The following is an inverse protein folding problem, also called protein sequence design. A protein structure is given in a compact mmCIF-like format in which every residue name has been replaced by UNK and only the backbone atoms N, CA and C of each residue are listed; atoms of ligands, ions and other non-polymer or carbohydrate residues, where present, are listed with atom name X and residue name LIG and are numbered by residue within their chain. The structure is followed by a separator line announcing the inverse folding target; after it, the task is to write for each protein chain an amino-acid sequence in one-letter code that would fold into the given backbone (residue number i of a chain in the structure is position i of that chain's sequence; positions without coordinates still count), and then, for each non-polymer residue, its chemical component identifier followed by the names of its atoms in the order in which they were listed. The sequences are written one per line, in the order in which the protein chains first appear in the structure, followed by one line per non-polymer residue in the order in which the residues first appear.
data_IF_507829766452
#
_entry.id   IF_507829766452
#
_cell.length_a   1.000
_cell.length_b   1.000
_cell.length_c   1.000
_cell.angle_alpha   90.00
_cell.angle_beta   90.00
_cell.angle_gamma   90.00
#
_symmetry.space_group_name_H-M   'P 1'
#
loop_
_entity.id
_entity.type
_entity.pdbx_description
1 polymer ?
#
# COMPACT_ATOMS: atom_id res chain seq x y z
N UNK A 1 -16.06 -41.78 -54.36
CA UNK A 1 -17.61 -41.77 -55.60
C UNK A 1 -18.22 -40.88 -54.78
N UNK A 2 -18.99 -40.11 -55.05
CA UNK A 2 -19.72 -38.69 -54.54
C UNK A 2 -18.88 -37.36 -54.15
N UNK A 3 -19.14 -35.84 -54.92
CA UNK A 3 -19.32 -35.31 -55.02
C UNK A 3 -20.00 -34.16 -53.62
N UNK A 4 -19.35 -32.71 -53.56
CA UNK A 4 -20.43 -31.78 -53.65
C UNK A 4 -19.91 -30.63 -52.47
N UNK A 5 -19.78 -29.69 -53.10
CA UNK A 5 -20.62 -28.62 -53.28
C UNK A 5 -19.41 -27.82 -52.67
N UNK A 6 -19.47 -26.12 -54.22
CA UNK A 6 -18.56 -25.57 -54.48
C UNK A 6 -18.92 -23.69 -53.71
N UNK A 7 -18.19 -22.65 -53.96
CA UNK A 7 -18.10 -21.38 -53.72
C UNK A 7 -18.70 -20.64 -52.45
N UNK A 8 -17.49 -19.42 -51.89
CA UNK A 8 -18.24 -18.06 -52.95
C UNK A 8 -16.57 -17.60 -52.44
N UNK A 9 -15.80 -16.82 -53.52
CA UNK A 9 -15.06 -15.55 -53.68
C UNK A 9 -14.45 -14.91 -52.85
N UNK A 10 -12.91 -14.55 -53.22
CA UNK A 10 -11.71 -13.52 -52.83
C UNK A 10 -12.09 -12.70 -53.86
N UNK A 11 -12.39 -11.52 -53.63
CA UNK A 11 -11.83 -10.00 -54.36
C UNK A 11 -10.79 -9.22 -53.77
N UNK A 12 -9.90 -7.99 -53.79
CA UNK A 12 -8.65 -7.68 -53.33
C UNK A 12 -8.95 -6.06 -53.87
N UNK A 13 -8.22 -5.34 -52.15
CA UNK A 13 -7.49 -3.86 -52.41
C UNK A 13 -6.88 -3.81 -52.68
N UNK A 14 -5.97 -3.24 -53.25
CA UNK A 14 -4.60 -2.41 -53.95
C UNK A 14 -4.35 -0.76 -54.19
N UNK A 15 -3.40 -0.09 -53.42
CA UNK A 15 -3.73 1.26 -53.00
C UNK A 15 -3.48 2.17 -53.84
N UNK A 16 -3.75 3.59 -53.15
CA UNK A 16 -3.21 4.80 -53.60
C UNK A 16 -3.17 5.97 -52.45
N UNK A 17 -1.71 6.83 -52.66
CA UNK A 17 -1.06 7.98 -51.31
C UNK A 17 -1.37 9.18 -51.96
N UNK A 18 -1.52 10.37 -51.61
CA UNK A 18 0.28 10.78 -50.79
C UNK A 18 0.28 12.03 -49.74
N UNK A 19 1.39 12.42 -50.08
CA UNK A 19 1.32 14.20 -48.98
C UNK A 19 2.29 13.82 -47.32
N UNK A 20 3.04 14.28 -46.84
CA UNK A 20 4.30 14.96 -46.56
C UNK A 20 4.07 15.54 -45.18
N UNK A 21 5.04 15.45 -44.31
CA UNK A 21 6.70 15.62 -44.08
C UNK A 21 7.05 15.59 -42.78
N UNK A 22 7.99 14.66 -42.87
CA UNK A 22 9.23 14.72 -41.59
C UNK A 22 10.58 14.90 -42.01
N UNK A 23 11.03 15.92 -41.41
CA UNK A 23 12.18 16.52 -41.45
C UNK A 23 13.25 15.61 -40.71
N UNK A 24 14.30 14.52 -41.18
CA UNK A 24 15.05 14.18 -40.79
C UNK A 24 16.28 15.15 -40.63
N UNK A 25 16.76 15.01 -39.57
CA UNK A 25 18.67 15.44 -39.22
C UNK A 25 19.62 14.16 -39.71
N UNK A 26 19.79 13.84 -40.32
CA UNK A 26 21.27 12.86 -40.28
C UNK A 26 21.94 12.94 -39.71
N UNK A 27 22.70 12.48 -39.25
CA UNK A 27 24.11 12.66 -38.58
C UNK A 27 25.23 11.54 -39.17
N UNK A 28 25.94 11.70 -40.01
CA UNK A 28 26.74 10.71 -40.35
C UNK A 28 27.88 10.26 -39.49
N UNK A 29 28.42 8.68 -39.80
CA UNK A 29 29.76 8.51 -39.52
C UNK A 29 30.30 7.82 -40.35
N UNK A 30 31.41 8.51 -40.78
CA UNK A 30 32.53 8.06 -41.43
C UNK A 30 33.47 7.48 -40.77
N UNK A 31 33.59 6.47 -41.66
CA UNK A 31 34.61 5.34 -41.63
C UNK A 31 36.14 6.13 -41.75
N UNK A 32 37.32 5.73 -40.81
CA UNK A 32 38.24 6.09 -41.11
C UNK A 32 39.55 4.77 -40.85
N UNK A 33 39.74 4.08 -41.68
CA UNK A 33 41.31 3.02 -41.70
C UNK A 33 42.12 3.80 -41.35
N UNK A 34 43.17 2.98 -40.34
CA UNK A 34 44.17 3.08 -40.07
C UNK A 34 44.63 2.27 -39.32
N UNK A 35 45.52 1.27 -39.54
CA UNK A 35 46.48 0.23 -39.09
C UNK A 35 46.90 1.15 -38.05
N UNK A 36 47.46 -0.36 -36.61
CA UNK A 36 48.57 0.22 -35.46
C UNK A 36 48.50 -1.12 -34.67
N UNK A 37 49.60 -1.58 -34.68
CA UNK A 37 49.47 -2.82 -33.96
C UNK A 37 50.16 -2.34 -32.33
N UNK A 38 49.52 -3.47 -31.50
CA UNK A 38 50.04 -3.61 -30.21
C UNK A 38 49.90 -3.10 -28.60
N UNK A 39 49.29 -3.32 -27.60
CA UNK A 39 49.85 -3.85 -26.61
C UNK A 39 48.29 -3.95 -25.82
N UNK A 40 48.48 -5.07 -25.21
CA UNK A 40 47.93 -5.08 -23.74
C UNK A 40 47.58 -4.36 -22.38
N UNK A 41 47.40 -3.20 -22.16
CA UNK A 41 47.23 -2.67 -20.72
C UNK A 41 46.33 -2.64 -20.04
N UNK A 42 46.61 -3.86 -19.09
CA UNK A 42 45.22 -4.31 -18.32
C UNK A 42 45.36 -2.64 -17.29
N UNK A 43 44.49 -2.30 -17.06
CA UNK A 43 44.49 -0.74 -16.30
C UNK A 43 43.67 -1.07 -14.79
N UNK A 44 43.99 -1.56 -13.83
CA UNK A 44 43.83 -2.03 -12.20
C UNK A 44 43.07 -0.56 -11.91
N UNK A 45 42.13 -0.48 -11.62
CA UNK A 45 41.46 0.52 -10.79
C UNK A 45 41.71 0.56 -9.16
N UNK A 46 42.65 1.27 -8.94
CA UNK A 46 42.81 1.07 -7.01
C UNK A 46 41.70 1.82 -6.55
N UNK A 47 40.60 1.59 -5.97
CA UNK A 47 39.89 2.04 -4.47
C UNK A 47 40.40 2.23 -3.59
N UNK A 48 40.65 3.30 -2.98
CA UNK A 48 41.81 4.27 -1.99
C UNK A 48 40.11 3.92 -0.72
N UNK A 49 40.40 2.94 0.48
CA UNK A 49 39.45 2.70 1.41
C UNK A 49 38.95 3.82 1.99
N UNK A 50 37.49 4.11 2.13
CA UNK A 50 37.08 5.19 2.87
C UNK A 50 37.40 5.28 4.23
N UNK A 51 37.74 6.29 5.24
CA UNK A 51 37.99 6.25 6.41
C UNK A 51 36.68 6.49 7.00
N UNK A 52 36.09 5.41 8.25
CA UNK A 52 34.92 6.04 9.01
C UNK A 52 35.88 6.46 9.89
N UNK A 53 34.90 7.93 10.73
CA UNK A 53 35.95 8.49 11.94
C UNK A 53 35.41 7.23 12.84
N UNK A 54 36.22 7.56 13.90
CA UNK A 54 36.37 6.45 15.37
C UNK A 54 35.81 7.51 16.43
N UNK A 55 34.49 6.82 16.75
CA UNK A 55 33.85 6.86 18.37
C UNK A 55 32.82 5.58 18.24
N UNK A 56 33.28 4.58 19.08
CA UNK A 56 32.64 4.07 19.43
C UNK A 56 33.82 2.51 20.34
N UNK A 57 34.36 3.30 21.31
CA UNK A 57 35.17 2.25 21.99
C UNK A 57 34.51 2.82 23.74
N UNK A 58 33.73 2.14 24.36
CA UNK A 58 33.55 1.59 25.26
C UNK A 58 32.56 0.30 25.61
N UNK A 59 32.87 -0.33 27.01
CA UNK A 59 31.92 -1.41 27.05
C UNK A 59 31.89 -2.74 26.02
N UNK A 60 33.49 -3.10 26.63
CA UNK A 60 33.95 -5.10 26.64
C UNK A 60 34.55 -4.83 27.70
N UNK A 61 33.74 -5.00 28.79
CA UNK A 61 34.73 -6.10 29.99
C UNK A 61 33.04 -7.15 30.44
N UNK A 62 33.56 -7.93 30.91
CA UNK A 62 32.83 -9.00 31.99
C UNK A 62 31.56 -10.08 30.50
N UNK A 63 32.10 -10.53 30.56
CA UNK A 63 31.64 -12.23 30.98
C UNK A 63 32.93 -13.15 30.41
N UNK A 64 34.01 -14.29 31.28
CA UNK A 64 34.82 -15.04 31.12
C UNK A 64 33.81 -16.27 30.74
N UNK A 65 34.02 -16.19 29.89
CA UNK A 65 33.64 -18.22 29.17
C UNK A 65 34.10 -18.93 30.34
N UNK A 66 33.60 -20.03 31.15
CA UNK A 66 33.67 -20.94 31.65
C UNK A 66 32.69 -22.39 31.53
N UNK A 67 33.39 -23.09 30.42
CA UNK A 67 32.65 -24.91 30.54
C UNK A 67 32.61 -25.74 31.84
N UNK A 68 31.79 -26.15 32.06
CA UNK A 68 31.35 -26.85 33.27
C UNK A 68 30.72 -28.18 32.34
N UNK A 69 30.72 -28.99 32.66
CA UNK A 69 30.46 -30.57 32.72
C UNK A 69 29.28 -31.04 33.23
N UNK A 70 28.23 -31.73 32.75
CA UNK A 70 27.35 -32.27 33.49
C UNK A 70 25.56 -31.77 33.72
N UNK A 71 24.82 -32.06 33.10
CA UNK A 71 23.65 -32.36 33.79
C UNK A 71 22.41 -31.05 34.77
N UNK A 72 20.92 -31.00 33.75
CA UNK A 72 19.95 -30.12 34.00
C UNK A 72 19.88 -29.24 33.57
N UNK A 73 18.74 -28.54 33.12
CA UNK A 73 18.69 -27.25 32.68
C UNK A 73 17.43 -27.27 33.29
N UNK A 74 17.14 -25.97 34.60
CA UNK A 74 15.70 -25.92 34.96
C UNK A 74 15.43 -24.41 34.70
N UNK A 75 14.08 -24.42 34.52
CA UNK A 75 13.98 -22.93 33.66
C UNK A 75 13.75 -21.81 35.44
N UNK A 76 14.54 -20.89 34.53
CA UNK A 76 14.28 -19.72 35.88
C UNK A 76 13.43 -18.73 35.01
N UNK A 77 12.64 -18.33 35.39
CA UNK A 77 11.47 -17.04 35.10
C UNK A 77 11.96 -15.95 34.48
N UNK A 78 11.10 -16.06 33.01
CA UNK A 78 11.02 -14.47 32.32
C UNK A 78 11.24 -13.26 33.52
N UNK A 79 12.24 -12.23 33.63
CA UNK A 79 12.39 -10.89 33.81
C UNK A 79 10.82 -9.91 33.26
N UNK A 80 9.98 -9.53 33.83
CA UNK A 80 9.27 -8.43 33.33
C UNK A 80 9.73 -7.16 32.88
N UNK A 81 9.47 -6.80 31.92
CA UNK A 81 10.04 -5.89 31.03
C UNK A 81 9.47 -4.40 31.88
N UNK A 82 10.19 -3.45 31.78
CA UNK A 82 9.77 -2.45 32.65
C UNK A 82 8.72 -1.37 31.88
N UNK A 83 7.57 -0.88 32.41
CA UNK A 83 6.49 0.12 31.96
C UNK A 83 7.53 1.48 31.73
N UNK A 84 7.39 1.52 30.20
CA UNK A 84 7.85 2.83 29.77
C UNK A 84 6.11 3.86 29.82
N UNK A 85 6.08 4.70 30.90
CA UNK A 85 4.96 5.81 30.81
C UNK A 85 5.25 6.72 29.41
N UNK A 86 4.27 6.73 28.63
CA UNK A 86 4.42 7.35 27.52
C UNK A 86 3.72 8.57 28.12
N UNK A 87 4.26 9.94 27.95
CA UNK A 87 3.83 11.56 28.68
C UNK A 87 3.14 12.10 27.22
N UNK A 88 1.95 11.91 26.69
CA UNK A 88 0.79 12.11 26.07
C UNK A 88 1.14 13.67 25.97
N UNK A 89 1.86 14.66 25.35
CA UNK A 89 1.03 16.07 24.66
C UNK A 89 0.31 16.11 23.99
N UNK A 90 -1.11 16.55 24.33
CA UNK A 90 -2.16 17.22 24.05
C UNK A 90 -2.33 17.80 23.00
N UNK A 91 -2.86 17.02 21.70
CA UNK A 91 -2.33 18.24 20.42
C UNK A 91 -3.53 19.57 20.56
N UNK A 92 -3.37 20.73 20.19
CA UNK A 92 -4.76 21.49 20.50
C UNK A 92 -5.85 21.24 19.77
N UNK A 93 -7.33 21.74 20.43
CA UNK A 93 -7.97 21.46 19.66
C UNK A 93 -8.16 22.10 18.57
N UNK A 94 -8.65 21.47 17.52
CA UNK A 94 -8.55 21.42 15.91
C UNK A 94 -10.26 22.30 15.85
N UNK A 95 -9.79 23.35 15.36
CA UNK A 95 -11.39 24.34 15.32
C UNK A 95 -12.34 23.93 14.52
N UNK A 96 -13.47 24.05 15.25
CA UNK A 96 -14.50 23.23 14.67
C UNK A 96 -14.94 24.53 13.47
N UNK A 97 -15.14 23.97 12.31
CA UNK A 97 -15.71 24.64 11.14
C UNK A 97 -17.24 24.01 11.14
N UNK A 98 -18.37 25.09 11.88
CA UNK A 98 -19.57 24.98 11.54
C UNK A 98 -20.61 25.46 10.25
N UNK A 99 -20.05 24.63 9.39
CA UNK A 99 -21.04 24.48 8.50
C UNK A 99 -22.27 24.07 8.46
N UNK A 100 -23.54 24.20 8.40
CA UNK A 100 -24.72 23.78 8.64
C UNK A 100 -25.15 22.44 6.98
N UNK A 101 -25.81 21.45 7.67
CA UNK A 101 -26.65 20.24 6.88
C UNK A 101 -26.64 19.31 7.80
N UNK A 102 -27.78 19.01 7.83
CA UNK A 102 -28.51 18.19 8.57
C UNK A 102 -29.22 17.02 7.89
N UNK A 103 -27.88 16.02 8.59
CA UNK A 103 -28.05 14.81 7.60
C UNK A 103 -26.90 13.81 8.31
N UNK A 104 -27.23 12.85 9.29
CA UNK A 104 -26.59 11.93 9.74
C UNK A 104 -24.65 12.10 9.58
N UNK A 105 -23.80 12.59 10.15
CA UNK A 105 -22.64 13.25 10.31
C UNK A 105 -21.79 12.14 9.99
N UNK A 106 -22.14 10.93 11.05
CA UNK A 106 -21.33 9.41 10.35
C UNK A 106 -22.45 8.40 9.65
N UNK A 107 -21.34 8.24 8.49
CA UNK A 107 -22.21 7.42 7.48
C UNK A 107 -21.53 6.40 7.06
N UNK A 108 -20.05 6.66 7.19
CA UNK A 108 -19.11 5.21 7.02
C UNK A 108 -18.71 4.56 7.92
N UNK A 109 -18.99 3.14 7.34
CA UNK A 109 -17.84 2.21 8.11
C UNK A 109 -16.31 1.96 7.47
N UNK A 110 -15.50 1.69 8.41
CA UNK A 110 -13.98 1.50 7.81
C UNK A 110 -13.88 0.40 7.96
N UNK A 111 -13.75 -0.77 6.76
CA UNK A 111 -12.63 -2.21 7.16
C UNK A 111 -11.65 -1.75 6.87
N UNK A 112 -10.39 -1.68 8.39
CA UNK A 112 -9.08 -2.04 8.43
C UNK A 112 -8.69 -3.07 8.43
N UNK A 113 -7.62 -3.38 7.32
CA UNK A 113 -7.17 -4.60 6.72
C UNK A 113 -5.85 -4.94 7.48
N UNK A 114 -5.59 -5.82 8.46
CA UNK A 114 -4.84 -6.13 9.23
C UNK A 114 -4.19 -7.51 9.44
N UNK A 115 -4.92 -8.02 8.61
CA UNK A 115 -4.02 -9.89 8.65
C UNK A 115 -3.59 -10.59 7.99
N UNK A 116 -2.60 -9.48 7.39
CA UNK A 116 -1.51 -10.02 6.63
C UNK A 116 -0.12 -10.74 6.87
N UNK A 117 0.22 -11.56 6.78
CA UNK A 117 1.17 -12.18 7.54
C UNK A 117 2.31 -11.28 6.90
N UNK A 118 2.81 -10.71 6.21
CA UNK A 118 3.66 -9.85 5.83
C UNK A 118 5.50 -10.98 5.60
N UNK A 119 5.18 -11.73 4.45
CA UNK A 119 6.34 -12.86 4.47
C UNK A 119 7.73 -11.79 3.65
N UNK A 120 7.42 -10.94 3.20
CA UNK A 120 8.36 -9.98 2.43
C UNK A 120 9.08 -9.23 3.67
N UNK A 121 9.56 -9.27 4.83
CA UNK A 121 10.01 -8.68 5.71
C UNK A 121 10.89 -9.28 6.21
N UNK A 122 10.92 -10.67 6.00
CA UNK A 122 12.12 -10.95 7.35
C UNK A 122 11.99 -11.28 8.79
N UNK A 123 10.49 -10.22 9.29
CA UNK A 123 10.57 -10.48 10.37
C UNK A 123 9.68 -11.40 11.28
N UNK A 124 9.76 -11.78 12.60
CA UNK A 124 9.39 -12.95 13.37
C UNK A 124 7.18 -12.43 13.41
N UNK A 125 7.22 -11.31 13.05
CA UNK A 125 6.12 -10.39 13.23
C UNK A 125 5.59 -10.54 11.76
N UNK A 126 4.60 -10.13 11.61
CA UNK A 126 3.53 -9.18 10.38
C UNK A 126 3.43 -7.76 10.30
N UNK A 127 4.09 -7.44 9.52
CA UNK A 127 4.93 -6.03 9.16
C UNK A 127 3.88 -4.92 9.19
N UNK A 128 2.73 -5.08 9.68
CA UNK A 128 1.82 -3.55 10.28
C UNK A 128 1.95 -3.57 11.75
N UNK A 129 2.92 -4.35 12.25
CA UNK A 129 2.93 -4.44 13.91
C UNK A 129 4.17 -3.84 14.26
N UNK A 130 4.88 -4.05 12.64
CA UNK A 130 6.29 -3.39 13.61
C UNK A 130 6.36 -1.96 14.20
N UNK A 131 6.84 -1.36 14.54
CA UNK A 131 7.17 0.15 15.04
C UNK A 131 7.28 1.19 13.95
N UNK A 132 6.66 1.92 14.37
CA UNK A 132 6.96 3.14 13.53
C UNK A 132 6.82 4.38 14.62
N UNK A 133 8.45 4.68 14.07
CA UNK A 133 7.95 5.99 15.97
C UNK A 133 7.63 5.53 17.51
N UNK A 134 7.74 4.21 17.33
CA UNK A 134 7.33 3.20 18.99
C UNK A 134 6.16 2.66 18.91
N UNK A 135 5.58 3.38 17.54
CA UNK A 135 4.05 2.97 17.65
C UNK A 135 3.76 2.05 16.57
N UNK A 136 2.56 0.88 16.09
CA UNK A 136 2.56 -0.42 15.40
C UNK A 136 2.11 0.35 14.10
N UNK A 137 2.57 0.17 13.04
CA UNK A 137 2.00 0.68 11.89
C UNK A 137 1.08 0.73 11.85
N UNK A 138 0.18 -0.30 11.86
CA UNK A 138 -1.47 -0.39 11.70
C UNK A 138 -2.10 0.63 12.73
N UNK A 139 -1.77 0.85 13.67
CA UNK A 139 -2.49 2.06 14.82
C UNK A 139 -2.52 3.45 14.00
N UNK A 140 -1.58 3.85 12.91
CA UNK A 140 -1.58 5.32 12.70
C UNK A 140 -2.57 5.70 11.90
N UNK A 141 -3.01 4.60 10.79
CA UNK A 141 -4.00 5.10 10.10
C UNK A 141 -5.27 4.69 10.67
N UNK A 142 -5.15 3.93 11.68
CA UNK A 142 -6.48 3.40 12.86
C UNK A 142 -6.92 4.76 13.81
N UNK A 143 -5.91 5.41 13.64
CA UNK A 143 -6.15 6.81 14.79
C UNK A 143 -6.62 7.76 14.29
N UNK A 144 -6.09 7.91 12.53
CA UNK A 144 -6.71 8.73 11.77
C UNK A 144 -7.85 8.63 11.30
N UNK A 145 -8.98 7.75 10.83
CA UNK A 145 -9.83 7.07 10.89
C UNK A 145 -10.52 7.13 12.53
N UNK A 146 -10.13 6.86 13.31
CA UNK A 146 -11.00 7.19 14.75
C UNK A 146 -11.00 8.64 15.30
N UNK A 147 -10.63 9.60 14.43
CA UNK A 147 -11.00 10.87 15.09
C UNK A 147 -11.23 11.40 13.69
N UNK A 148 -11.89 10.68 12.44
CA UNK A 148 -13.08 11.28 11.77
C UNK A 148 -14.00 11.48 11.90
N UNK A 149 -14.92 12.25 12.21
CA UNK A 149 -16.66 12.32 12.65
C UNK A 149 -17.31 11.92 11.51
N UNK A 150 -17.09 11.46 10.49
CA UNK A 150 -17.69 10.78 9.77
C UNK A 150 -17.68 9.21 9.38
N UNK A 151 -16.90 8.82 10.40
CA UNK A 151 -16.59 7.39 10.56
C UNK A 151 -17.46 7.06 11.54
N UNK A 152 -18.82 5.82 11.61
CA UNK A 152 -19.47 5.51 12.27
C UNK A 152 -18.84 4.33 12.65
N UNK A 153 -18.05 3.61 12.25
CA UNK A 153 -17.45 2.45 13.49
C UNK A 153 -15.71 2.31 12.27
N UNK A 154 -14.98 1.21 13.08
CA UNK A 154 -14.24 0.39 12.46
C UNK A 154 -13.94 -0.33 12.61
N UNK A 155 -14.51 -1.55 11.88
CA UNK A 155 -13.80 -3.13 11.84
C UNK A 155 -12.64 -3.53 11.23
N UNK A 156 -12.08 -3.74 12.10
CA UNK A 156 -10.75 -3.94 12.07
C UNK A 156 -10.39 -5.73 11.58
N UNK A 157 -9.79 -6.25 10.75
CA UNK A 157 -9.40 -7.04 10.41
C UNK A 157 -8.50 -7.89 11.02
N UNK A 158 -7.91 -8.27 11.92
CA UNK A 158 -7.08 -9.00 12.24
C UNK A 158 -7.20 -10.72 12.93
N UNK A 159 -5.27 -11.53 12.86
CA UNK A 159 -5.57 -11.99 13.48
C UNK A 159 -5.62 -11.80 15.14
N UNK A 160 -6.61 -12.48 15.95
CA UNK A 160 -6.61 -13.10 17.48
C UNK A 160 -5.75 -12.87 18.07
N UNK A 161 -4.33 -12.91 17.96
CA UNK A 161 -3.23 -12.69 18.32
C UNK A 161 -3.16 -11.19 18.48
N UNK A 162 -3.23 -10.97 17.42
CA UNK A 162 -3.13 -9.36 17.84
C UNK A 162 -4.17 -7.99 18.02
N UNK A 163 -5.09 -9.11 18.74
CA UNK A 163 -6.87 -8.32 18.64
C UNK A 163 -6.92 -6.94 19.87
N UNK A 164 -5.32 -7.62 21.28
CA UNK A 164 -4.91 -6.89 22.06
C UNK A 164 -4.06 -4.95 21.57
N UNK A 165 -3.87 -5.25 20.75
CA UNK A 165 -3.00 -3.99 20.13
C UNK A 165 -4.53 -2.74 19.87
N UNK A 166 -5.03 -3.14 19.20
CA UNK A 166 -6.53 -2.46 18.53
C UNK A 166 -7.47 -2.28 20.10
N UNK A 167 -7.64 -3.38 21.03
CA UNK A 167 -8.38 -3.33 21.91
C UNK A 167 -8.16 -1.89 22.75
N UNK A 168 -6.50 -1.66 22.79
CA UNK A 168 -5.98 -0.96 23.91
C UNK A 168 -6.19 0.51 23.20
N UNK A 169 -5.66 0.71 22.21
CA UNK A 169 -6.16 1.81 21.34
C UNK A 169 -7.50 2.26 21.13
N UNK A 170 -8.32 1.42 21.13
CA UNK A 170 -9.91 1.52 21.21
C UNK A 170 -9.97 2.55 22.27
N UNK A 171 -9.24 1.91 23.93
CA UNK A 171 -10.08 2.64 25.39
C UNK A 171 -10.22 4.50 24.54
N UNK A 172 -8.72 5.23 23.80
CA UNK A 172 -8.82 6.05 23.86
C UNK A 172 -9.69 7.25 22.77
N UNK A 173 -10.88 6.52 22.03
CA UNK A 173 -11.36 6.84 21.04
C UNK A 173 -12.99 6.46 21.40
N UNK A 174 -13.89 7.66 20.69
CA UNK A 174 -14.79 7.54 20.77
C UNK A 174 -15.68 6.41 20.21
N UNK A 175 -15.06 6.03 18.82
CA UNK A 175 -15.64 5.35 18.07
C UNK A 175 -15.85 3.74 17.87
N UNK A 176 -16.98 3.45 17.90
CA UNK A 176 -17.00 1.72 18.00
C UNK A 176 -15.67 1.03 17.47
N UNK A 177 -15.24 -0.33 17.96
CA UNK A 177 -14.33 -0.90 17.34
C UNK A 177 -14.74 -2.11 17.17
N UNK A 178 -15.23 -2.66 15.83
CA UNK A 178 -15.60 -4.24 15.82
C UNK A 178 -14.56 -4.95 15.34
N UNK A 179 -14.44 -6.62 15.57
CA UNK A 179 -13.43 -7.49 14.83
C UNK A 179 -13.95 -8.61 13.88
N UNK A 180 -13.13 -8.64 12.66
CA UNK A 180 -13.53 -9.77 11.74
C UNK A 180 -12.14 -10.53 11.76
N UNK A 181 -11.99 -11.64 11.43
CA UNK A 181 -11.25 -12.79 10.81
C UNK A 181 -10.57 -12.73 9.59
N UNK A 182 -9.33 -12.52 9.71
CA UNK A 182 -8.40 -12.63 8.07
C UNK A 182 -9.24 -13.94 7.95
N UNK A 183 -9.10 -13.95 6.02
CA UNK A 183 -9.31 -14.82 5.18
C UNK A 183 -8.06 -15.29 4.61
N UNK A 184 -8.14 -16.33 3.70
CA UNK A 184 -6.95 -16.66 2.96
C UNK A 184 -6.47 -16.28 2.07
N UNK A 185 -6.87 -14.90 1.54
CA UNK A 185 -6.60 -13.69 0.47
C UNK A 185 -7.37 -12.20 1.20
N UNK A 186 -7.13 -11.93 0.04
CA UNK A 186 -7.20 -9.95 0.79
C UNK A 186 -8.66 -10.02 0.74
N UNK A 187 -9.36 -10.19 -0.27
CA UNK A 187 -10.41 -10.19 -0.77
C UNK A 187 -11.19 -11.07 0.73
N UNK A 188 -10.95 -11.93 1.26
CA UNK A 188 -11.50 -12.75 1.67
C UNK A 188 -11.62 -11.80 3.11
N UNK A 189 -10.97 -11.10 3.59
CA UNK A 189 -10.42 -10.02 4.42
C UNK A 189 -11.45 -9.03 4.53
N UNK A 190 -11.81 -8.88 3.29
CA UNK A 190 -12.84 -7.75 3.09
C UNK A 190 -14.00 -8.19 3.54
N UNK A 191 -14.47 -9.53 2.66
CA UNK A 191 -15.75 -9.87 2.64
C UNK A 191 -16.07 -10.28 4.24
N UNK A 192 -15.22 -10.58 4.90
CA UNK A 192 -15.28 -11.07 6.44
C UNK A 192 -15.40 -9.57 7.57
N UNK A 193 -14.91 -8.31 6.76
CA UNK A 193 -15.17 -7.13 7.32
C UNK A 193 -16.26 -6.39 7.27
N UNK A 194 -16.99 -6.99 5.75
CA UNK A 194 -18.49 -6.67 5.05
C UNK A 194 -19.33 -7.05 6.02
N UNK A 195 -19.16 -8.25 6.19
CA UNK A 195 -20.05 -8.90 7.54
C UNK A 195 -20.35 -8.17 8.77
N UNK A 196 -18.81 -7.58 8.96
CA UNK A 196 -19.87 -6.52 10.70
C UNK A 196 -20.09 -5.24 10.57
N UNK A 197 -20.23 -4.48 8.99
CA UNK A 197 -20.47 -3.41 9.46
C UNK A 197 -21.94 -3.08 9.30
N UNK A 198 -22.05 -2.00 9.93
CA UNK A 198 -23.20 -1.53 10.61
C UNK A 198 -24.33 -1.61 9.46
N UNK A 199 -25.59 -2.10 9.53
CA UNK A 199 -26.40 -2.04 8.60
C UNK A 199 -26.99 -0.51 7.97
N UNK A 200 -26.47 0.43 8.83
CA UNK A 200 -27.13 1.97 8.82
C UNK A 200 -25.95 2.80 7.94
N UNK A 201 -24.47 2.29 7.87
CA UNK A 201 -23.74 2.83 6.75
C UNK A 201 -23.85 2.99 5.15
N UNK A 202 -23.79 4.30 4.99
CA UNK A 202 -23.80 4.22 3.40
C UNK A 202 -23.06 4.26 2.44
N UNK A 203 -21.52 4.37 3.20
CA UNK A 203 -20.64 4.05 2.68
C UNK A 203 -19.81 2.70 3.22
N UNK A 204 -18.70 2.01 2.60
CA UNK A 204 -17.65 1.45 3.25
C UNK A 204 -16.08 1.92 2.62
N UNK A 205 -15.51 1.88 3.40
CA UNK A 205 -14.48 2.55 3.18
C UNK A 205 -13.29 1.40 3.94
N UNK A 206 -12.52 0.66 2.50
CA UNK A 206 -11.41 -0.42 3.01
C UNK A 206 -10.19 0.35 3.05
N UNK A 207 -9.52 -0.06 3.50
CA UNK A 207 -7.81 0.69 3.79
C UNK A 207 -7.16 -0.31 4.38
N UNK A 208 -5.68 -0.60 3.63
CA UNK A 208 -4.45 -1.39 4.12
C UNK A 208 -4.40 -0.80 5.48
N UNK A 209 -4.02 -1.06 6.61
CA UNK A 209 -3.09 -0.67 7.87
C UNK A 209 -1.63 -0.63 7.78
N UNK A 210 -1.09 -1.11 6.21
CA UNK A 210 0.40 -0.99 6.12
C UNK A 210 0.14 0.49 5.17
N UNK A 211 -0.72 1.54 5.30
CA UNK A 211 -0.77 2.73 4.39
C UNK A 211 -0.69 3.49 6.16
N UNK A 212 0.48 3.92 6.48
CA UNK A 212 0.36 4.65 7.38
C UNK A 212 -0.18 6.22 7.71
N UNK A 213 -0.03 6.77 6.03
CA UNK A 213 0.46 8.02 5.86
C UNK A 213 -0.96 8.26 5.35
N UNK A 214 -1.74 7.78 5.26
CA UNK A 214 -2.98 8.55 4.81
C UNK A 214 -3.37 9.77 5.52
N UNK A 215 -3.85 10.63 4.42
CA UNK A 215 -4.23 12.35 4.98
C UNK A 215 -5.73 12.23 5.30
N UNK A 216 -6.13 13.05 6.26
CA UNK A 216 -7.66 12.77 6.46
C UNK A 216 -8.20 13.82 5.06
N UNK A 217 -7.36 14.76 4.47
CA UNK A 217 -8.33 15.65 3.32
C UNK A 217 -8.19 14.54 1.83
N UNK A 218 -7.49 13.55 2.17
CA UNK A 218 -7.07 13.24 0.73
C UNK A 218 -8.81 11.83 1.01
N UNK A 219 -9.15 11.09 2.52
CA UNK A 219 -10.62 10.09 2.95
C UNK A 219 -11.33 11.25 2.44
N UNK A 220 -11.56 12.33 3.13
CA UNK A 220 -12.78 12.99 2.44
C UNK A 220 -12.82 13.36 1.17
N UNK A 221 -11.98 13.36 0.58
CA UNK A 221 -12.25 13.67 -1.15
C UNK A 221 -12.88 12.30 -1.56
N UNK A 222 -12.04 10.94 -1.41
CA UNK A 222 -12.52 10.22 -2.01
C UNK A 222 -14.38 9.31 -1.23
N UNK A 223 -14.43 9.94 0.11
CA UNK A 223 -15.83 9.75 0.64
C UNK A 223 -16.47 10.76 -0.44
N UNK A 224 -16.61 11.89 -0.56
CA UNK A 224 -17.00 12.67 -1.24
C UNK A 224 -17.39 12.16 -2.64
N UNK A 225 -16.19 11.21 -3.34
CA UNK A 225 -16.42 11.26 -4.97
C UNK A 225 -17.39 9.90 -4.78
N UNK A 226 -17.10 9.04 -3.64
CA UNK A 226 -17.68 7.93 -3.66
C UNK A 226 -19.30 8.00 -3.32
N UNK A 227 -19.55 8.93 -2.49
CA UNK A 227 -20.85 9.47 -2.34
C UNK A 227 -21.78 9.88 -3.56
N UNK A 228 -21.09 10.25 -4.78
CA UNK A 228 -21.44 10.62 -5.61
C UNK A 228 -21.59 9.84 -6.70
N UNK A 229 -20.56 8.78 -7.17
CA UNK A 229 -20.60 7.64 -8.37
C UNK A 229 -20.46 5.79 -7.65
N UNK A 230 -21.22 6.28 -6.32
CA UNK A 230 -21.29 4.82 -5.51
C UNK A 230 -19.63 4.01 -5.41
N UNK A 231 -19.12 4.45 -6.05
CA UNK A 231 -17.24 4.02 -5.85
C UNK A 231 -16.65 4.62 -6.45
N UNK A 232 -15.51 5.16 -4.92
CA UNK A 232 -14.26 5.94 -5.31
C UNK A 232 -13.14 4.80 -4.70
N UNK A 233 -12.42 5.53 -5.27
CA UNK A 233 -10.47 5.07 -5.39
C UNK A 233 -9.35 6.11 -5.26
N UNK A 234 -8.80 6.06 -3.87
CA UNK A 234 -7.96 6.64 -4.10
C UNK A 234 -6.33 6.10 -4.88
N UNK A 235 -5.79 7.10 -5.70
CA UNK A 235 -4.82 6.75 -6.89
C UNK A 235 -3.93 7.81 -6.82
N UNK A 236 -2.59 7.66 -7.53
CA UNK A 236 -1.51 9.01 -8.20
C UNK A 236 -1.51 8.09 -9.52
N UNK A 237 -1.59 9.65 -10.51
CA UNK A 237 -0.64 9.25 -11.83
C UNK A 237 0.96 8.50 -11.72
N UNK A 238 0.73 7.48 -12.52
CA UNK A 238 2.05 6.83 -12.93
C UNK A 238 3.11 8.00 -12.62
N UNK A 239 4.16 7.68 -12.53
CA UNK A 239 5.98 8.67 -13.02
C UNK A 239 6.61 7.71 -13.68
N UNK A 240 6.81 6.33 -13.47
CA UNK A 240 7.68 5.24 -14.21
C UNK A 240 7.20 5.70 -15.54
N UNK A 241 7.87 4.93 -16.75
CA UNK A 241 7.84 4.88 -17.68
C UNK A 241 7.99 3.17 -17.86
N UNK A 242 5.83 2.73 -17.74
CA UNK A 242 5.81 1.11 -17.59
C UNK A 242 6.04 0.83 -19.08
N UNK A 243 6.71 -0.27 -19.30
CA UNK A 243 6.71 -1.68 -19.99
C UNK A 243 5.98 -2.66 -19.80
N UNK A 244 5.25 -3.30 -20.77
CA UNK A 244 4.77 -4.51 -21.12
C UNK A 244 5.80 -5.78 -21.61
N UNK A 245 6.16 -6.41 -21.18
CA UNK A 245 6.82 -7.53 -21.05
C UNK A 245 6.61 -8.77 -21.67
N UNK A 246 7.12 -9.48 -22.15
CA UNK A 246 6.75 -11.05 -23.10
C UNK A 246 6.95 -11.99 -21.83
N UNK A 247 6.62 -13.17 -21.66
CA UNK A 247 7.11 -14.32 -20.95
C UNK A 247 8.98 -14.53 -20.47
N UNK A 248 9.32 -14.00 -22.08
CA UNK A 248 10.89 -14.70 -21.79
C UNK A 248 11.82 -13.22 -21.37
N UNK A 249 10.82 -12.08 -21.16
CA UNK A 249 11.83 -11.12 -20.72
C UNK A 249 12.28 -9.67 -21.35
N UNK A 250 11.58 -9.68 -22.55
CA UNK A 250 11.76 -8.79 -24.06
C UNK A 250 10.40 -8.06 -23.59
N UNK A 251 10.66 -6.64 -24.34
CA UNK A 251 9.80 -5.76 -24.38
C UNK A 251 8.82 -5.57 -25.24
N UNK A 252 7.66 -5.77 -25.01
CA UNK A 252 6.52 -5.88 -26.02
C UNK A 252 5.86 -4.85 -26.62
N UNK A 253 5.48 -3.58 -25.21
CA UNK A 253 5.19 -2.47 -25.41
C UNK A 253 5.35 -0.97 -24.45
N UNK A 254 5.28 0.08 -24.97
CA UNK A 254 5.67 1.03 -23.97
C UNK A 254 3.92 1.30 -23.49
N UNK A 255 3.67 1.36 -22.20
CA UNK A 255 2.13 1.79 -21.72
C UNK A 255 2.16 3.40 -21.88
N UNK A 256 1.24 4.07 -22.69
CA UNK A 256 0.99 5.45 -22.01
C UNK A 256 0.50 6.25 -20.86
N UNK A 257 1.77 6.48 -20.02
CA UNK A 257 1.75 6.46 -18.81
C UNK A 257 0.47 7.73 -18.40
N UNK A 258 -0.10 8.65 -19.31
CA UNK A 258 -0.87 9.46 -19.20
C UNK A 258 -2.30 9.07 -19.11
N UNK A 259 -2.37 7.78 -19.25
CA UNK A 259 -3.70 6.68 -18.38
C UNK A 259 -3.44 6.31 -16.98
N UNK A 260 -2.39 5.99 -17.14
CA UNK A 260 -1.80 4.84 -15.68
C UNK A 260 -2.12 5.46 -15.03
N UNK A 261 -2.28 4.88 -13.72
CA UNK A 261 -2.35 5.17 -12.13
C UNK A 261 -2.37 4.36 -11.35
N UNK A 262 -1.15 4.54 -9.93
CA UNK A 262 -1.10 3.87 -9.14
C UNK A 262 -2.16 3.76 -7.96
N UNK A 263 -3.40 2.32 -8.17
CA UNK A 263 -4.00 2.56 -7.03
C UNK A 263 -3.37 2.54 -5.39
N UNK A 264 -4.34 2.98 -4.69
CA UNK A 264 -4.37 3.12 -3.49
C UNK A 264 -5.23 2.73 -2.81
N UNK A 265 -5.13 2.61 -1.42
CA UNK A 265 -6.01 2.92 -0.22
C UNK A 265 -6.28 3.99 0.78
N UNK A 266 -7.31 4.65 0.89
CA UNK A 266 -8.81 3.52 0.79
C UNK A 266 -9.30 3.78 -0.20
N UNK A 267 -10.18 2.58 -0.30
CA UNK A 267 -11.03 2.24 -1.46
C UNK A 267 -12.62 2.27 -0.73
N UNK A 268 -13.14 3.31 -1.60
CA UNK A 268 -14.95 3.36 -0.87
C UNK A 268 -15.69 3.17 -1.79
N UNK A 269 -17.06 2.16 -1.08
CA UNK A 269 -17.52 1.63 -1.81
C UNK A 269 -19.22 1.85 -1.08
N UNK A 270 -20.17 1.89 -1.98
CA UNK A 270 -21.61 1.64 -1.27
C UNK A 270 -21.60 -0.01 -0.79
N UNK A 271 -21.99 -0.08 0.45
CA UNK A 271 -22.22 -1.38 0.63
C UNK A 271 -22.95 -2.66 0.36
N UNK A 272 -24.12 -1.81 -0.47
CA UNK A 272 -24.87 -3.24 -1.48
C UNK A 272 -24.40 -3.42 -2.51
N UNK A 273 -23.17 -2.28 -3.08
CA UNK A 273 -22.72 -2.52 -4.47
C UNK A 273 -21.80 -3.43 -4.28
N UNK A 274 -20.33 -3.65 -3.30
CA UNK A 274 -20.10 -4.18 -2.89
C UNK A 274 -20.52 -5.56 -2.64
N UNK A 275 -21.52 -6.17 -1.56
CA UNK A 275 -22.24 -7.45 -1.56
C UNK A 275 -22.67 -7.73 -3.05
N UNK A 276 -23.25 -7.19 -3.88
CA UNK A 276 -23.47 -8.02 -5.21
C UNK A 276 -22.62 -8.13 -6.12
N UNK A 277 -21.27 -7.08 -5.71
CA UNK A 277 -19.89 -7.38 -6.26
C UNK A 277 -19.61 -9.16 -6.04
N UNK A 278 -19.39 -9.20 -4.27
CA UNK A 278 -18.62 -10.57 -3.98
C UNK A 278 -19.50 -11.74 -4.59
N UNK A 279 -21.11 -11.53 -4.45
CA UNK A 279 -22.08 -12.58 -4.74
C UNK A 279 -21.69 -12.99 -6.43
N UNK A 280 -21.33 -12.00 -7.26
CA UNK A 280 -21.19 -12.23 -8.74
C UNK A 280 -19.84 -12.80 -8.69
N UNK A 281 -18.76 -12.16 -7.84
CA UNK A 281 -17.46 -13.14 -8.11
C UNK A 281 -17.50 -14.41 -7.93
N UNK A 282 -17.94 -15.00 -7.10
CA UNK A 282 -18.53 -16.45 -5.92
C UNK A 282 -19.24 -16.84 -6.76
N UNK A 283 -20.10 -17.16 -7.43
CA UNK A 283 -20.96 -17.34 -8.61
C UNK A 283 -20.29 -18.26 -10.07
N UNK A 284 -19.80 -16.78 -10.42
CA UNK A 284 -18.79 -16.74 -11.28
C UNK A 284 -17.14 -17.84 -11.81
N UNK A 285 -16.57 -17.48 -10.52
CA UNK A 285 -15.55 -18.15 -9.90
C UNK A 285 -14.30 -16.78 -10.93
N UNK A 286 -14.92 -15.53 -10.48
CA UNK A 286 -14.38 -14.49 -11.53
C UNK A 286 -12.97 -14.48 -10.51
N UNK A 287 -11.74 -14.17 -11.44
CA UNK A 287 -10.70 -13.41 -10.90
C UNK A 287 -10.90 -11.91 -10.14
N UNK A 288 -10.34 -11.89 -9.05
CA UNK A 288 -10.06 -10.60 -8.23
C UNK A 288 -8.85 -10.16 -7.88
N UNK A 289 -8.40 -8.99 -8.49
CA UNK A 289 -6.66 -8.77 -8.04
C UNK A 289 -7.02 -7.64 -6.69
N UNK A 290 -8.04 -6.71 -6.89
CA UNK A 290 -8.48 -5.54 -5.78
C UNK A 290 -9.28 -5.42 -5.56
N UNK A 291 -10.55 -4.16 -5.36
CA UNK A 291 -11.76 -4.36 -4.47
C UNK A 291 -12.11 -3.42 -5.86
N UNK A 292 -11.15 -2.87 -6.30
CA UNK A 292 -11.79 -2.29 -7.53
C UNK A 292 -12.52 -3.47 -8.50
N UNK A 293 -11.83 -4.08 -8.43
CA UNK A 293 -11.96 -5.34 -9.77
C UNK A 293 -13.47 -5.83 -9.51
N UNK A 294 -13.80 -5.80 -7.99
CA UNK A 294 -15.22 -6.89 -8.03
C UNK A 294 -16.41 -5.72 -8.95
N UNK A 295 -16.11 -4.75 -8.36
CA UNK A 295 -17.33 -3.19 -8.79
C UNK A 295 -17.00 -3.85 -10.31
N UNK A 296 -15.90 -3.81 -11.13
CA UNK A 296 -15.94 -3.59 -12.44
C UNK A 296 -16.67 -5.13 -12.86
N UNK A 297 -16.55 -5.97 -12.15
CA UNK A 297 -17.10 -7.31 -12.98
C UNK A 297 -18.47 -7.02 -12.90
N UNK A 298 -19.29 -5.91 -12.18
CA UNK A 298 -20.56 -5.51 -12.59
C UNK A 298 -21.09 -4.52 -13.28
N UNK A 299 -19.45 -3.88 -14.39
CA UNK A 299 -19.94 -2.83 -14.84
C UNK A 299 -20.07 -1.54 -14.21
N UNK A 300 -20.02 -1.73 -13.14
CA UNK A 300 -20.49 -0.20 -12.66
C UNK A 300 -18.97 0.43 -12.62
N UNK A 301 -18.76 1.45 -12.79
CA UNK A 301 -17.74 2.36 -13.28
C UNK A 301 -17.16 3.12 -11.26
N UNK A 302 -15.89 2.79 -11.68
CA UNK A 302 -15.34 3.49 -10.21
C UNK A 302 -14.56 4.52 -10.53
N UNK A 303 -14.73 5.60 -9.38
CA UNK A 303 -13.89 7.08 -9.95
C UNK A 303 -12.68 6.87 -9.19
N UNK A 304 -11.42 7.39 -9.35
CA UNK A 304 -10.62 7.84 -9.21
C UNK A 304 -10.49 8.98 -8.52
N UNK A 305 -9.84 8.86 -7.57
CA UNK A 305 -9.80 10.75 -6.44
C UNK A 305 -8.06 10.96 -6.29
N UNK A 306 -7.56 11.57 -7.16
CA UNK A 306 -6.21 12.07 -6.65
C UNK A 306 -5.81 11.82 -5.18
N UNK A 307 -4.82 10.97 -5.10
CA UNK A 307 -4.20 11.29 -3.68
C UNK A 307 -2.82 11.71 -3.27
N UNK A 308 -2.46 11.38 -2.01
CA UNK A 308 -0.89 11.83 -2.32
C UNK A 308 0.07 10.67 -2.10
N UNK A 309 1.21 10.70 -3.23
CA UNK A 309 2.45 10.40 -2.97
C UNK A 309 3.34 9.25 -2.09
N UNK A 310 2.42 11.02 -0.66
CA UNK A 310 3.20 10.31 0.38
C UNK A 310 1.99 8.84 0.96
N UNK A 311 1.10 8.92 0.48
CA UNK A 311 0.75 7.54 1.03
C UNK A 311 1.09 6.22 0.74
N UNK A 312 2.30 5.92 0.76
CA UNK A 312 3.23 4.96 0.62
C UNK A 312 2.33 3.50 1.69
N UNK A 313 2.63 2.70 1.23
CA UNK A 313 2.55 1.24 1.73
C UNK A 313 3.12 0.81 2.24
N UNK A 314 3.87 0.76 3.33
CA UNK A 314 5.29 -0.16 3.63
C UNK A 314 4.94 -1.52 3.67
N UNK A 315 5.95 -1.97 2.69
CA UNK A 315 6.08 -3.40 2.39
C UNK A 315 7.89 -4.40 2.56
N UNK A 316 8.64 -2.90 2.46
CA UNK A 316 9.75 -3.34 2.51
C UNK A 316 10.37 -2.26 3.95
N UNK A 317 11.90 -2.75 4.16
CA UNK A 317 12.48 -1.93 5.31
C UNK A 317 12.85 -0.72 4.50
N UNK A 318 13.15 -0.33 3.17
CA UNK A 318 13.11 1.27 2.99
C UNK A 318 12.24 1.86 2.97
N UNK A 319 10.68 1.41 2.95
CA UNK A 319 9.53 2.30 2.98
C UNK A 319 9.79 2.60 4.22
N UNK A 320 9.81 1.90 5.53
CA UNK A 320 9.82 2.13 7.01
C UNK A 320 10.58 3.25 7.07
N UNK A 321 12.15 3.61 6.45
CA UNK A 321 12.42 4.68 6.69
C UNK A 321 11.66 6.07 5.91
N UNK A 322 11.60 5.83 4.89
CA UNK A 322 10.47 6.94 3.86
C UNK A 322 9.51 7.72 4.77
N UNK A 323 8.30 6.16 5.36
CA UNK A 323 7.61 6.79 6.62
C UNK A 323 7.68 7.16 7.55
N UNK A 324 9.11 6.95 8.40
CA UNK A 324 9.26 7.80 9.50
C UNK A 324 9.75 9.26 9.24
N UNK A 325 10.45 9.39 8.02
CA UNK A 325 10.92 10.81 7.66
C UNK A 325 9.87 11.35 7.15
N UNK A 326 8.81 11.20 6.58
CA UNK A 326 7.70 11.53 6.56
C UNK A 326 6.74 12.50 7.90
N UNK A 327 6.82 11.61 8.72
CA UNK A 327 5.76 11.77 9.88
C UNK A 327 6.54 12.61 10.22
N UNK A 328 8.01 12.69 10.78
CA UNK A 328 8.66 13.43 11.27
C UNK A 328 8.68 14.86 11.02
N UNK A 329 8.52 14.91 9.69
CA UNK A 329 8.39 16.30 9.03
C UNK A 329 7.08 16.88 9.09
N UNK A 330 5.67 16.68 9.38
CA UNK A 330 5.04 17.18 9.81
C UNK A 330 4.46 16.90 11.19
N UNK A 331 5.36 16.66 12.21
CA UNK A 331 5.58 17.53 13.29
C UNK A 331 6.43 18.62 13.21
N UNK A 332 5.43 19.52 14.00
CA UNK A 332 6.75 21.26 14.16
C UNK A 332 7.83 20.94 15.00
N UNK A 333 8.82 21.28 14.21
CA UNK A 333 10.22 20.91 14.91
C UNK A 333 10.68 21.81 16.40
N UNK A 334 9.84 20.84 17.52
CA UNK A 334 10.03 21.40 18.88
C UNK A 334 8.88 20.55 19.56
N UNK A 335 9.74 19.71 20.29
CA UNK A 335 10.51 19.28 21.18
C UNK A 335 11.36 18.22 21.64
N UNK A 336 12.72 18.43 21.63
CA UNK A 336 13.49 17.39 21.83
C UNK A 336 14.56 17.70 22.97
N UNK A 337 13.32 17.26 24.09
CA UNK A 337 14.36 17.11 25.10
C UNK A 337 15.81 16.30 25.34
N UNK A 338 16.69 17.11 25.01
CA UNK A 338 18.03 16.48 26.04
C UNK A 338 18.17 15.70 27.23
#
# INVERSE_FOLDING_TARGET
MAEASTLFAALPVVPASPSSSWTQCKVQWQNGTSSGNASHETTAISMKPIKFPKQLTDLTRQTRLQTLPGGRLRLGRLARCPRVRAVLASDPPIARDDAEGSGNRQSVSVILLAGGKGTRMGANMPKQYLPLLGRPIALHSFQTFAHMMEVLEIVVVCDPSYRDVFEEAAKDVAVPVKFAMPGKERQDSVRSGLNEISNSAKLVCVHDSARPLVLVKDIRKVLNDAAVHGAAVLGVPVKATIKEAASDGFVTKTLDRKYLWEMQTPQVIEPELLRRGFELVEREHLEVTDDVSIVEHLKHMVFITEGSYTNLKVTTPDDLLVAERILHQGTPAGVVSV
#
